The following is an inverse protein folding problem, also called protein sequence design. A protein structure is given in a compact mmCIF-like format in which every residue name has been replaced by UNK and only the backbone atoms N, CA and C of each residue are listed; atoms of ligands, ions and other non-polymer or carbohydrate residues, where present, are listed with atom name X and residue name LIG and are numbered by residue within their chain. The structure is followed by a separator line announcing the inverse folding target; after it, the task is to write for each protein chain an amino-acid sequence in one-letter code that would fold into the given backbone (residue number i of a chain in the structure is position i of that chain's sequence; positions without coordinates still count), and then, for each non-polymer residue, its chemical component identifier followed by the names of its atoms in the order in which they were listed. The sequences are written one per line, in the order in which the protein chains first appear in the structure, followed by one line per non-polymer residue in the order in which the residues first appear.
data_IF_035621469559
#
_entry.id   IF_035621469559
#
_cell.length_a   1.000
_cell.length_b   1.000
_cell.length_c   1.000
_cell.angle_alpha   90.00
_cell.angle_beta   90.00
_cell.angle_gamma   90.00
#
_symmetry.space_group_name_H-M   'P 1'
#
loop_
_entity.id
_entity.type
_entity.pdbx_description
1 polymer ?
#
# COMPACT_ATOMS: atom_id res chain seq x y z
N UNK A 1 -17.16 39.51 -20.25
CA UNK A 1 -18.68 39.20 -20.01
C UNK A 1 -18.29 38.19 -18.57
N UNK A 2 -18.69 38.35 -17.30
CA UNK A 2 -18.31 37.69 -16.51
C UNK A 2 -18.94 36.82 -16.38
N UNK A 3 -18.63 35.12 -16.64
CA UNK A 3 -18.87 33.89 -15.89
C UNK A 3 -19.14 34.04 -14.10
N UNK A 4 -20.41 34.70 -13.67
CA UNK A 4 -21.09 34.54 -12.34
C UNK A 4 -20.80 33.25 -12.08
N UNK A 5 -21.14 32.17 -11.15
CA UNK A 5 -21.32 31.02 -10.77
C UNK A 5 -22.54 31.33 -10.03
N UNK A 6 -23.53 30.41 -10.49
CA UNK A 6 -25.12 30.45 -9.99
C UNK A 6 -25.25 30.33 -8.17
N UNK A 7 -25.56 31.11 -7.49
CA UNK A 7 -25.41 31.45 -6.21
C UNK A 7 -26.34 30.23 -5.63
N UNK A 8 -25.98 29.18 -5.04
CA UNK A 8 -26.28 28.18 -4.28
C UNK A 8 -27.11 28.97 -2.69
N UNK A 9 -28.63 28.09 -3.11
CA UNK A 9 -29.68 29.10 -2.29
C UNK A 9 -29.35 28.39 -0.74
N UNK A 10 -28.74 27.77 -0.81
CA UNK A 10 -28.44 27.20 1.16
C UNK A 10 -29.26 26.66 2.08
N UNK A 11 -30.79 25.97 1.32
CA UNK A 11 -31.35 25.21 1.36
C UNK A 11 -31.03 23.71 1.85
N UNK A 12 -30.60 23.19 2.95
CA UNK A 12 -29.79 22.11 3.14
C UNK A 12 -31.15 21.00 2.95
N UNK A 13 -30.41 20.55 1.46
CA UNK A 13 -31.75 19.59 1.20
C UNK A 13 -30.42 18.15 1.38
N UNK A 14 -30.76 16.97 1.57
CA UNK A 14 -29.97 15.97 1.59
C UNK A 14 -29.51 15.16 0.31
N UNK A 15 -28.47 14.83 0.10
CA UNK A 15 -28.32 14.43 -1.51
C UNK A 15 -28.69 15.18 -2.84
N UNK A 16 -28.56 16.02 -3.36
CA UNK A 16 -28.86 16.23 -4.38
C UNK A 16 -28.44 15.71 -5.34
N UNK A 17 -29.09 15.38 -6.78
CA UNK A 17 -28.83 14.13 -7.69
C UNK A 17 -28.24 14.62 -8.62
N UNK A 18 -27.47 16.58 -8.50
CA UNK A 18 -26.46 16.88 -9.08
C UNK A 18 -24.91 17.32 -8.46
N UNK A 19 -25.26 16.80 -6.93
CA UNK A 19 -24.04 16.51 -6.00
C UNK A 19 -22.76 15.61 -6.65
N UNK A 20 -22.66 15.85 -7.60
CA UNK A 20 -20.88 15.13 -7.96
C UNK A 20 -20.29 15.62 -6.72
N UNK A 21 -20.04 14.57 -5.94
CA UNK A 21 -18.85 14.26 -4.86
C UNK A 21 -17.44 14.26 -5.39
N UNK A 22 -16.48 14.88 -5.46
CA UNK A 22 -15.37 14.88 -5.76
C UNK A 22 -14.55 13.96 -5.35
N UNK A 23 -14.28 12.61 -6.00
CA UNK A 23 -13.06 11.42 -5.49
C UNK A 23 -12.22 12.00 -3.93
N UNK A 24 -12.02 10.90 -2.98
CA UNK A 24 -11.57 11.28 -1.72
C UNK A 24 -10.37 11.41 -2.25
N UNK A 25 -9.74 11.08 -3.02
CA UNK A 25 -8.13 10.67 -3.33
C UNK A 25 -7.82 12.35 -4.45
N UNK A 26 -8.46 12.88 -4.85
CA UNK A 26 -8.40 14.26 -5.17
C UNK A 26 -7.78 15.55 -4.19
N UNK A 27 -6.50 15.65 -4.81
CA UNK A 27 -6.14 16.79 -3.57
C UNK A 27 -6.87 17.84 -3.83
N UNK A 28 -7.21 18.40 -2.93
CA UNK A 28 -8.29 20.05 -2.65
C UNK A 28 -7.58 21.19 -3.71
N UNK A 29 -7.98 21.97 -4.12
CA UNK A 29 -7.45 23.01 -5.01
C UNK A 29 -6.47 24.16 -4.07
N UNK A 30 -6.77 23.93 -2.45
CA UNK A 30 -6.12 24.72 -1.45
C UNK A 30 -5.51 23.95 -0.86
N UNK A 31 -5.15 22.47 -1.01
CA UNK A 31 -4.23 21.84 -0.31
C UNK A 31 -2.79 21.59 -0.91
N UNK A 32 -1.82 21.77 -0.23
CA UNK A 32 -0.57 20.57 -0.81
C UNK A 32 -0.17 19.52 -0.20
N UNK A 33 -0.17 18.77 -0.85
CA UNK A 33 0.25 17.35 -0.43
C UNK A 33 1.55 17.49 0.68
N UNK A 34 1.52 16.48 1.42
CA UNK A 34 3.15 16.26 2.32
C UNK A 34 4.28 15.76 1.26
N UNK A 35 3.72 15.10 0.19
CA UNK A 35 4.77 14.37 -0.31
C UNK A 35 4.85 15.66 -2.02
N UNK A 36 6.11 15.82 -1.63
CA UNK A 36 6.56 16.98 -3.26
C UNK A 36 7.67 16.10 -4.02
N UNK A 37 7.98 15.13 -3.67
CA UNK A 37 9.07 14.21 -4.39
C UNK A 37 10.53 14.54 -3.50
N UNK A 38 10.50 15.22 -2.65
CA UNK A 38 11.58 15.13 -1.76
C UNK A 38 11.49 13.95 -0.61
N UNK A 39 12.60 13.53 0.29
CA UNK A 39 12.42 12.71 0.93
C UNK A 39 11.98 13.61 2.32
N UNK A 40 10.86 12.69 2.45
CA UNK A 40 10.41 13.68 4.03
C UNK A 40 10.59 12.10 5.14
N UNK A 41 10.58 12.77 6.73
CA UNK A 41 10.79 11.95 7.65
C UNK A 41 9.73 11.26 8.10
N UNK A 42 9.26 9.99 8.03
CA UNK A 42 8.25 9.27 8.87
C UNK A 42 8.75 8.70 10.17
N UNK A 43 8.04 8.48 11.32
CA UNK A 43 8.27 7.21 12.13
C UNK A 43 7.21 6.13 11.83
N UNK A 44 7.65 5.02 12.07
CA UNK A 44 7.72 3.46 12.59
C UNK A 44 6.41 3.50 13.23
N UNK A 45 5.43 3.43 13.33
CA UNK A 45 3.93 3.53 14.37
C UNK A 45 3.70 2.35 14.47
N UNK A 46 3.96 1.50 13.96
CA UNK A 46 3.40 -0.29 13.86
C UNK A 46 4.28 -1.00 12.86
N UNK A 47 4.35 -2.88 13.50
CA UNK A 47 4.96 -3.32 12.21
C UNK A 47 4.29 -4.78 13.11
N UNK A 48 3.11 -5.28 12.29
CA UNK A 48 2.18 -6.24 12.22
C UNK A 48 2.56 -7.58 11.44
N UNK A 49 2.75 -9.05 11.65
CA UNK A 49 2.27 -9.75 10.85
C UNK A 49 1.60 -10.09 9.77
N UNK A 50 1.50 -10.05 8.38
CA UNK A 50 0.38 -10.57 7.71
C UNK A 50 0.00 -11.79 7.10
N UNK A 51 1.52 -12.12 6.69
CA UNK A 51 1.64 -13.17 6.31
C UNK A 51 3.15 -14.08 6.85
N UNK A 52 3.04 -15.58 6.35
CA UNK A 52 4.31 -15.84 7.40
C UNK A 52 5.95 -14.75 6.75
N UNK A 53 5.92 -14.43 5.07
CA UNK A 53 6.70 -13.85 4.73
C UNK A 53 6.35 -12.07 4.86
N UNK A 54 5.04 -11.80 4.68
CA UNK A 54 4.57 -10.61 4.43
C UNK A 54 4.60 -9.83 5.95
N UNK A 55 4.65 -8.65 5.69
CA UNK A 55 4.61 -7.76 7.30
C UNK A 55 3.81 -6.61 7.03
N UNK A 56 3.02 -6.07 7.67
CA UNK A 56 2.30 -4.60 7.21
C UNK A 56 2.92 -3.79 8.15
N UNK A 57 3.48 -3.15 7.53
CA UNK A 57 4.43 -1.57 8.68
C UNK A 57 3.37 -0.37 8.47
N UNK A 58 3.02 0.49 9.40
CA UNK A 58 2.56 1.77 9.27
C UNK A 58 3.23 2.83 9.46
N UNK A 59 3.42 3.73 9.10
CA UNK A 59 3.96 5.00 9.12
C UNK A 59 3.19 6.17 8.69
N UNK A 60 3.53 7.03 9.97
CA UNK A 60 3.08 8.60 10.30
C UNK A 60 3.80 9.57 10.06
N UNK A 61 4.02 10.78 9.57
CA UNK A 61 4.26 11.97 8.94
C UNK A 61 5.13 12.77 10.34
N UNK A 62 6.24 13.29 10.15
CA UNK A 62 6.81 14.67 10.69
C UNK A 62 7.55 15.47 9.60
N UNK A 63 7.03 16.78 10.60
CA UNK A 63 6.18 16.83 12.16
C UNK A 63 4.70 16.23 11.55
N UNK A 64 4.30 15.99 12.58
CA UNK A 64 2.78 15.87 12.63
C UNK A 64 1.97 16.88 11.44
N UNK A 65 1.22 16.39 10.82
CA UNK A 65 0.55 17.94 9.68
C UNK A 65 -0.27 18.80 10.78
N UNK A 66 0.18 19.54 11.00
CA UNK A 66 -1.01 20.92 12.41
C UNK A 66 -1.20 22.16 11.13
N UNK A 67 -1.08 22.54 9.73
CA UNK A 67 -1.21 22.92 8.56
C UNK A 67 -2.74 22.45 8.30
N UNK A 68 -4.02 23.35 8.19
CA UNK A 68 -5.16 23.11 7.56
C UNK A 68 -4.64 22.78 6.01
N UNK A 69 -3.90 23.78 5.26
CA UNK A 69 -3.34 23.31 4.25
C UNK A 69 -2.68 22.09 3.65
N UNK A 70 -1.97 21.46 4.68
CA UNK A 70 -1.45 20.45 4.41
C UNK A 70 -2.14 19.01 4.34
N UNK A 71 -2.24 17.94 3.12
CA UNK A 71 -2.64 16.87 3.05
C UNK A 71 -1.48 15.51 3.08
N UNK A 72 -2.15 14.39 3.66
CA UNK A 72 -1.21 13.07 2.92
C UNK A 72 -2.05 12.74 2.06
N UNK A 73 -2.22 12.58 1.06
CA UNK A 73 -3.08 12.08 -0.30
C UNK A 73 -2.00 11.38 -0.86
N UNK A 74 -2.49 10.29 -0.87
CA UNK A 74 -1.85 8.87 -2.31
C UNK A 74 -2.65 8.29 -2.72
N UNK A 75 -2.62 9.15 -4.13
CA UNK A 75 -3.51 8.01 -5.22
C UNK A 75 -3.95 6.85 -5.38
N UNK A 76 -4.84 6.22 -5.62
CA UNK A 76 -4.94 4.79 -5.87
C UNK A 76 -3.77 4.23 -7.21
N UNK A 77 -3.10 3.32 -6.73
CA UNK A 77 -1.94 2.36 -7.72
C UNK A 77 -0.88 3.02 -7.77
N UNK A 78 -0.70 4.42 -6.85
CA UNK A 78 0.59 5.07 -6.45
C UNK A 78 1.31 4.14 -5.68
N UNK A 79 2.43 4.57 -6.01
CA UNK A 79 3.41 4.60 -5.13
C UNK A 79 4.66 4.97 -4.10
N UNK A 80 5.40 4.41 -3.09
CA UNK A 80 6.20 5.74 -2.53
C UNK A 80 7.49 5.08 -2.71
N UNK A 81 8.92 5.94 -2.54
CA UNK A 81 10.02 5.26 -2.55
C UNK A 81 10.42 5.50 -0.64
N UNK A 82 10.71 4.17 -0.94
CA UNK A 82 11.74 4.17 0.99
C UNK A 82 13.22 4.39 0.56
N UNK A 83 14.05 4.99 1.49
CA UNK A 83 15.56 4.84 1.28
C UNK A 83 16.00 4.47 2.50
N UNK A 84 17.23 4.21 2.20
CA UNK A 84 17.49 3.93 3.79
C UNK A 84 19.44 4.09 3.11
N UNK A 85 20.53 4.16 3.54
CA UNK A 85 22.20 4.03 3.72
C UNK A 85 22.16 2.76 3.63
N UNK A 86 23.60 2.92 2.59
CA UNK A 86 23.61 1.30 2.76
C UNK A 86 24.27 0.41 3.30
N UNK A 87 25.06 1.84 4.36
CA UNK A 87 25.80 1.16 5.48
C UNK A 87 24.58 0.50 7.11
N UNK A 88 23.37 1.19 6.47
CA UNK A 88 22.20 0.53 7.24
C UNK A 88 21.58 -0.76 6.86
N UNK A 89 22.00 -0.90 5.79
CA UNK A 89 21.72 -2.41 5.01
C UNK A 89 22.22 -3.58 5.71
N UNK A 90 23.10 -3.88 7.11
CA UNK A 90 23.96 -4.58 7.48
C UNK A 90 22.48 -5.29 8.54
N UNK A 91 22.22 -6.50 8.33
CA UNK A 91 22.01 -7.42 9.79
C UNK A 91 22.05 -6.71 10.83
N UNK A 92 20.93 -7.14 11.62
CA UNK A 92 21.06 -6.26 13.51
C UNK A 92 22.21 -7.27 14.03
N UNK A 93 23.05 -6.89 14.54
CA UNK A 93 23.95 -8.09 15.29
C UNK A 93 23.24 -8.65 16.39
N UNK A 94 22.16 -7.90 17.09
CA UNK A 94 21.79 -8.15 18.58
C UNK A 94 20.43 -7.47 18.46
N UNK A 95 19.47 -8.35 18.99
CA UNK A 95 18.31 -7.65 19.19
C UNK A 95 18.36 -7.23 21.24
N UNK A 96 17.48 -6.82 21.40
CA UNK A 96 17.08 -6.44 23.25
C UNK A 96 16.54 -7.46 23.54
N UNK A 97 15.11 -7.47 23.17
CA UNK A 97 14.38 -8.43 23.17
C UNK A 97 13.71 -9.34 21.93
N UNK A 98 14.78 -10.65 21.34
CA UNK A 98 14.57 -11.06 20.46
C UNK A 98 12.61 -11.71 20.60
N UNK A 99 12.38 -12.21 21.51
CA UNK A 99 10.86 -12.96 21.18
C UNK A 99 9.74 -12.85 20.98
N UNK A 100 10.20 -11.10 21.52
CA UNK A 100 8.82 -9.98 21.16
C UNK A 100 8.56 -9.47 19.91
N UNK A 101 9.58 -9.48 19.28
CA UNK A 101 9.60 -8.59 18.19
C UNK A 101 9.33 -9.38 16.89
N UNK A 102 7.86 -9.42 15.74
CA UNK A 102 7.44 -10.07 14.92
C UNK A 102 9.03 -10.34 13.96
N UNK A 103 9.21 -9.28 13.60
CA UNK A 103 10.88 -9.57 12.26
C UNK A 103 11.48 -9.99 12.87
N UNK A 104 12.06 -10.01 13.92
CA UNK A 104 13.21 -11.10 14.65
C UNK A 104 12.86 -12.49 14.87
N UNK A 105 11.83 -12.87 15.10
CA UNK A 105 10.65 -14.04 14.88
C UNK A 105 10.95 -14.87 13.63
N UNK A 106 10.53 -13.54 12.66
CA UNK A 106 10.75 -13.98 11.29
C UNK A 106 12.37 -14.42 11.01
N UNK A 107 13.27 -14.03 11.20
CA UNK A 107 14.65 -13.60 10.85
C UNK A 107 15.33 -15.33 11.42
N UNK A 108 14.66 -15.71 12.91
CA UNK A 108 15.29 -16.79 13.29
C UNK A 108 14.49 -18.14 12.83
N UNK A 109 13.74 -17.95 12.14
CA UNK A 109 12.99 -18.90 11.34
C UNK A 109 13.57 -19.04 9.94
N UNK A 110 14.19 -17.73 9.68
CA UNK A 110 14.48 -17.76 8.37
C UNK A 110 16.03 -16.60 8.05
N UNK A 111 16.76 -18.08 8.54
CA UNK A 111 18.36 -17.28 8.46
C UNK A 111 18.63 -17.13 6.69
N UNK A 112 19.32 -15.80 7.28
CA UNK A 112 20.19 -15.55 5.53
C UNK A 112 20.67 -16.91 5.22
N UNK A 113 20.84 -16.90 3.98
CA UNK A 113 21.45 -18.21 3.28
C UNK A 113 22.76 -17.79 2.72
N UNK A 114 23.75 -19.03 2.85
CA UNK A 114 24.64 -18.60 2.26
C UNK A 114 24.91 -18.20 0.86
N UNK A 115 25.50 -17.29 0.21
CA UNK A 115 25.08 -16.45 -1.07
C UNK A 115 25.78 -17.70 -1.81
N UNK A 116 24.20 -18.14 -2.41
CA UNK A 116 24.19 -19.70 -3.43
C UNK A 116 25.37 -18.28 -4.84
N UNK A 117 26.42 -19.35 -5.41
CA UNK A 117 27.17 -18.69 -6.42
C UNK A 117 26.46 -18.11 -7.62
N UNK A 118 25.30 -17.96 -7.82
CA UNK A 118 24.56 -17.57 -8.46
C UNK A 118 24.92 -15.84 -9.00
N UNK A 119 25.23 -15.70 -9.35
CA UNK A 119 26.32 -14.14 -9.78
C UNK A 119 25.27 -13.30 -9.99
N UNK A 120 24.14 -12.88 -9.21
CA UNK A 120 22.89 -11.78 -8.99
C UNK A 120 23.74 -10.53 -10.27
N UNK A 121 23.03 -10.85 -11.56
CA UNK A 121 23.35 -9.38 -12.14
C UNK A 121 23.13 -8.20 -11.52
N UNK A 122 23.78 -7.32 -11.87
CA UNK A 122 23.96 -6.00 -11.08
C UNK A 122 22.25 -5.58 -11.30
N UNK A 123 21.50 -5.60 -10.24
CA UNK A 123 20.24 -4.78 -10.09
C UNK A 123 20.23 -3.57 -9.85
N UNK A 124 20.08 -3.10 -11.35
CA UNK A 124 19.56 -1.88 -11.59
C UNK A 124 18.99 -0.44 -10.59
N UNK A 125 19.67 0.26 -10.16
CA UNK A 125 19.16 1.15 -9.28
C UNK A 125 17.61 1.46 -9.68
N UNK A 126 16.53 2.16 -9.65
CA UNK A 126 15.12 2.53 -9.82
C UNK A 126 15.15 3.71 -9.43
N UNK A 127 15.94 4.33 -8.56
CA UNK A 127 16.44 6.24 -8.23
C UNK A 127 17.33 6.07 -8.72
N UNK A 128 17.35 6.76 -10.02
CA UNK A 128 18.77 7.29 -10.73
C UNK A 128 18.84 8.73 -10.41
N UNK A 129 18.65 9.41 -9.47
CA UNK A 129 18.45 10.72 -8.76
C UNK A 129 19.02 11.07 -7.55
N UNK A 130 19.35 9.51 -6.66
CA UNK A 130 19.93 10.05 -5.81
C UNK A 130 21.38 9.03 -5.76
N UNK A 131 22.41 9.55 -4.66
CA UNK A 131 23.89 9.01 -5.03
C UNK A 131 23.85 7.52 -5.06
N UNK A 132 25.19 6.88 -5.17
CA UNK A 132 25.26 5.82 -4.99
C UNK A 132 25.03 5.29 -3.66
N UNK A 133 25.61 6.03 -2.52
CA UNK A 133 24.88 5.66 -0.98
C UNK A 133 24.29 5.00 -0.57
N UNK A 134 22.75 4.97 -1.08
CA UNK A 134 21.44 5.36 -0.76
C UNK A 134 21.00 3.56 -1.88
N UNK A 135 20.44 2.98 -0.59
CA UNK A 135 19.16 2.00 -1.33
C UNK A 135 17.95 2.27 -1.42
N UNK A 136 17.31 2.19 -2.32
CA UNK A 136 15.87 2.70 -2.78
C UNK A 136 14.67 1.76 -3.42
N UNK A 137 13.95 1.55 -2.75
CA UNK A 137 12.68 0.45 -3.19
C UNK A 137 10.98 1.46 -3.04
N UNK A 138 10.65 0.52 -4.19
CA UNK A 138 8.96 0.84 -4.62
C UNK A 138 8.25 0.11 -3.42
N UNK A 139 6.94 1.22 -2.94
CA UNK A 139 6.01 0.49 -2.09
C UNK A 139 4.85 1.06 -1.95
N UNK A 140 3.81 -0.08 -2.74
CA UNK A 140 2.36 0.91 -2.71
C UNK A 140 1.65 0.51 -1.30
N UNK A 141 0.89 2.00 -0.95
CA UNK A 141 0.18 1.91 0.29
C UNK A 141 -0.67 1.03 -0.24
N UNK A 142 -1.10 0.56 0.94
CA UNK A 142 -2.66 -0.72 1.09
C UNK A 142 -3.60 -0.01 1.78
N UNK A 143 -3.20 1.55 2.57
CA UNK A 143 -4.52 2.16 2.96
C UNK A 143 -3.65 3.57 3.50
N UNK A 144 -4.32 4.28 4.10
CA UNK A 144 -3.70 5.79 4.44
C UNK A 144 -5.12 6.67 4.98
N UNK A 145 -4.82 7.22 6.25
CA UNK A 145 -5.40 7.80 6.83
C UNK A 145 -4.84 9.54 6.78
N UNK A 146 -5.65 10.43 6.34
CA UNK A 146 -4.89 11.72 5.59
C UNK A 146 -5.28 12.12 7.12
N UNK A 147 -6.04 12.50 7.94
CA UNK A 147 -6.44 12.92 9.35
C UNK A 147 -5.73 12.83 10.43
N UNK A 148 -5.19 11.23 10.12
CA UNK A 148 -3.75 10.87 11.38
C UNK A 148 -2.63 10.92 10.51
N UNK A 149 -2.36 11.71 8.86
CA UNK A 149 -1.30 11.83 8.37
C UNK A 149 -0.63 9.96 8.65
N UNK A 150 -1.17 9.26 8.35
CA UNK A 150 -0.52 7.75 8.28
C UNK A 150 -0.91 7.22 7.09
N UNK A 151 -0.20 6.01 6.86
CA UNK A 151 -0.26 5.28 5.55
C UNK A 151 0.25 3.77 6.08
N UNK A 152 -0.09 2.71 5.51
CA UNK A 152 0.09 1.08 5.71
C UNK A 152 0.66 0.87 4.30
N UNK A 153 1.86 0.54 4.66
CA UNK A 153 2.63 -1.00 3.02
C UNK A 153 2.70 -1.91 3.25
N UNK A 154 2.20 -3.36 2.61
CA UNK A 154 2.79 -4.19 2.69
C UNK A 154 4.47 -4.98 2.41
N UNK A 155 4.95 -5.08 2.90
CA UNK A 155 6.21 -5.50 2.81
C UNK A 155 7.14 -6.98 2.87
N UNK A 156 7.07 -7.71 1.55
CA UNK A 156 7.69 -9.02 1.82
C UNK A 156 8.78 -9.26 1.83
N UNK A 157 9.60 -9.87 3.45
CA UNK A 157 10.90 -10.13 3.41
C UNK A 157 11.02 -11.34 2.89
N UNK A 158 12.62 -11.08 2.27
CA UNK A 158 13.26 -11.94 1.38
C UNK A 158 14.83 -12.10 2.28
N UNK A 159 15.32 -13.51 2.85
CA UNK A 159 16.45 -14.14 3.68
C UNK A 159 17.59 -13.14 3.32
N UNK A 160 17.81 -12.92 1.90
CA UNK A 160 18.95 -12.73 1.81
C UNK A 160 18.52 -11.10 0.80
N UNK A 161 17.65 -10.20 1.37
CA UNK A 161 17.32 -8.83 0.85
C UNK A 161 18.40 -7.78 1.68
N UNK A 162 18.61 -6.95 0.72
CA UNK A 162 19.52 -5.60 1.26
C UNK A 162 18.88 -4.75 2.12
N UNK A 163 17.26 -4.54 1.45
CA UNK A 163 16.63 -3.77 1.95
C UNK A 163 15.73 -4.46 3.48
N UNK A 164 15.69 -5.84 3.00
CA UNK A 164 15.22 -6.82 4.67
C UNK A 164 16.03 -6.46 5.75
N UNK A 165 17.33 -6.79 5.43
CA UNK A 165 18.63 -6.47 6.37
C UNK A 165 18.33 -5.31 7.02
N UNK A 166 17.33 -3.79 6.36
CA UNK A 166 17.40 -2.50 7.05
C UNK A 166 16.32 -2.53 7.59
N UNK A 167 15.10 -3.17 6.99
CA UNK A 167 13.90 -3.69 8.02
C UNK A 167 13.74 -3.87 8.96
N UNK A 168 14.59 -5.31 9.33
CA UNK A 168 14.85 -5.93 10.52
C UNK A 168 15.53 -4.70 11.36
N UNK A 169 16.43 -3.84 11.31
CA UNK A 169 16.34 -2.65 12.31
C UNK A 169 15.44 -1.98 12.80
N UNK A 170 14.54 -2.16 12.19
CA UNK A 170 13.22 -1.09 12.20
C UNK A 170 12.22 -1.71 13.53
N UNK A 171 12.12 -0.59 14.36
CA UNK A 171 11.10 -1.08 15.31
C UNK A 171 9.99 0.33 15.74
N UNK A 172 9.19 0.10 16.39
CA UNK A 172 8.67 1.01 16.80
C UNK A 172 9.15 2.05 17.20
N UNK A 173 8.93 3.57 16.55
CA UNK A 173 9.77 4.65 16.58
C UNK A 173 10.62 4.84 15.71
N UNK A 174 11.36 4.28 15.22
CA UNK A 174 12.62 4.23 14.35
C UNK A 174 11.86 5.07 12.85
N UNK A 175 12.65 6.23 12.72
CA UNK A 175 12.48 7.26 11.65
C UNK A 175 13.15 6.66 10.45
N UNK A 176 12.14 6.79 9.40
CA UNK A 176 12.61 6.63 8.07
C UNK A 176 12.25 7.71 6.88
N UNK A 177 12.86 7.50 5.54
CA UNK A 177 12.36 8.32 4.63
C UNK A 177 11.82 7.44 3.73
N UNK A 178 10.76 8.69 3.69
CA UNK A 178 9.89 8.56 2.35
C UNK A 178 9.72 9.55 0.71
N UNK A 179 9.78 9.00 -0.05
CA UNK A 179 9.47 9.64 -0.73
C UNK A 179 8.49 9.73 -2.05
N UNK A 180 7.94 10.66 -2.30
CA UNK A 180 6.61 10.41 -3.53
C UNK A 180 5.95 11.37 -4.05
N UNK A 181 4.75 11.19 -4.34
CA UNK A 181 4.07 9.77 -4.95
C UNK A 181 4.37 9.62 -6.60
N UNK A 182 4.49 8.74 -6.84
CA UNK A 182 4.55 7.76 -8.02
C UNK A 182 3.28 7.43 -8.61
N UNK A 183 3.73 6.82 -9.98
CA UNK A 183 2.92 6.22 -10.74
C UNK A 183 1.79 7.21 -12.19
N UNK A 184 1.68 6.59 -12.98
CA UNK A 184 1.17 6.93 -14.44
C UNK A 184 -0.43 6.62 -14.69
N UNK A 185 -0.64 5.57 -13.62
CA UNK A 185 -2.18 4.75 -13.66
C UNK A 185 -2.95 5.83 -12.16
N UNK A 186 -4.11 6.80 -12.97
CA UNK A 186 -4.68 7.33 -12.14
C UNK A 186 -6.17 6.99 -12.54
N UNK A 187 -7.06 6.25 -11.83
CA UNK A 187 -8.65 5.79 -11.73
C UNK A 187 -9.22 6.81 -12.19
N UNK A 188 -9.86 7.09 -13.00
CA UNK A 188 -11.25 8.02 -13.03
C UNK A 188 -12.47 7.00 -13.00
N UNK A 189 -13.47 7.23 -12.49
CA UNK A 189 -14.82 7.36 -12.17
C UNK A 189 -15.56 6.49 -13.32
N UNK A 190 -16.02 5.22 -13.49
CA UNK A 190 -16.46 4.77 -14.56
C UNK A 190 -15.89 5.02 -15.99
N UNK A 191 -14.09 4.95 -16.12
CA UNK A 191 -13.34 4.97 -17.47
C UNK A 191 -13.70 3.22 -17.60
N UNK A 192 -13.99 2.55 -17.39
CA UNK A 192 -14.12 1.13 -18.28
C UNK A 192 -15.43 0.80 -17.52
N UNK A 193 -15.92 -0.27 -18.41
CA UNK A 193 -17.28 -0.86 -17.41
C UNK A 193 -16.96 -2.25 -16.49
N UNK A 194 -16.22 -3.13 -17.12
CA UNK A 194 -15.80 -4.28 -16.37
C UNK A 194 -13.79 -3.46 -16.33
N UNK A 195 -13.47 -4.15 -15.37
CA UNK A 195 -12.22 -4.08 -14.45
C UNK A 195 -12.12 -5.50 -14.36
N UNK A 196 -11.18 -6.32 -14.87
CA UNK A 196 -10.24 -7.87 -14.73
C UNK A 196 -8.63 -7.54 -13.96
N UNK A 197 -8.32 -8.06 -13.16
CA UNK A 197 -7.29 -7.60 -12.61
C UNK A 197 -6.57 -8.71 -11.94
N UNK A 198 -5.10 -9.44 -12.06
CA UNK A 198 -4.69 -10.51 -12.21
C UNK A 198 -3.23 -10.08 -10.96
N UNK A 199 -3.21 -10.47 -9.93
CA UNK A 199 -2.57 -10.10 -9.35
C UNK A 199 -1.49 -11.80 -8.27
N UNK A 200 -0.29 -11.64 -7.84
CA UNK A 200 0.20 -12.38 -7.35
C UNK A 200 1.22 -12.24 -6.33
N UNK A 201 0.70 -12.56 -5.07
CA UNK A 201 1.75 -12.29 -3.78
C UNK A 201 1.38 -10.88 -3.62
N UNK A 202 2.63 -10.07 -3.11
CA UNK A 202 2.15 -8.54 -2.61
C UNK A 202 2.20 -7.66 -3.57
N UNK A 203 2.20 -7.97 -4.84
CA UNK A 203 1.62 -7.24 -6.12
C UNK A 203 0.19 -7.24 -6.27
N UNK A 204 -0.68 -7.51 -5.26
CA UNK A 204 -2.14 -7.19 -5.16
C UNK A 204 -1.78 -5.84 -4.39
N UNK A 205 -0.99 -5.54 -3.64
CA UNK A 205 -0.87 -3.65 -2.92
C UNK A 205 -1.32 -2.46 -3.95
N UNK A 206 -0.76 -2.49 -5.41
CA UNK A 206 -1.08 -1.57 -6.12
C UNK A 206 -2.97 -1.94 -6.71
N UNK A 207 -3.20 -3.02 -7.30
CA UNK A 207 -4.40 -3.44 -7.32
C UNK A 207 -5.51 -2.82 -6.21
N UNK A 208 -5.00 -3.54 -4.94
CA UNK A 208 -6.03 -3.28 -3.88
C UNK A 208 -6.65 -1.66 -3.57
N UNK A 209 -5.51 -0.70 -3.41
CA UNK A 209 -5.72 0.29 -3.63
C UNK A 209 -6.85 0.85 -4.50
N UNK A 210 -6.81 0.70 -6.02
CA UNK A 210 -7.25 0.81 -7.06
C UNK A 210 -8.71 0.56 -6.48
N UNK A 211 -8.92 -0.94 -6.36
CA UNK A 211 -10.19 -1.40 -6.44
C UNK A 211 -10.82 -1.45 -4.98
N UNK A 212 -10.16 -1.09 -4.04
CA UNK A 212 -10.89 -0.25 -2.66
C UNK A 212 -11.79 1.36 -2.95
N UNK A 213 -10.71 2.09 -3.94
CA UNK A 213 -10.65 3.56 -4.49
C UNK A 213 -12.49 3.65 -4.96
N UNK A 214 -12.65 2.46 -5.86
CA UNK A 214 -13.52 2.32 -6.69
C UNK A 214 -15.09 1.53 -6.52
N UNK A 215 -14.75 0.77 -4.95
CA UNK A 215 -15.41 0.15 -4.43
C UNK A 215 -15.79 1.34 -3.37
N UNK A 216 -15.45 2.43 -2.50
CA UNK A 216 -15.48 3.08 -1.74
C UNK A 216 -16.36 4.81 -2.72
N UNK A 217 -16.51 4.41 -3.81
CA UNK A 217 -17.13 5.62 -4.44
C UNK A 217 -18.24 5.05 -5.11
N UNK A 218 -20.05 5.47 -4.42
CA UNK A 218 -20.82 4.64 -4.88
C UNK A 218 -21.47 4.93 -6.25
N UNK A 219 -20.86 6.22 -6.75
CA UNK A 219 -21.23 6.50 -7.96
C UNK A 219 -20.66 5.72 -9.21
N UNK A 220 -19.71 5.16 -8.95
CA UNK A 220 -18.79 3.91 -9.44
C UNK A 220 -19.77 2.91 -9.10
N UNK A 221 -20.12 2.15 -11.38
CA UNK A 221 -20.39 0.87 -11.85
C UNK A 221 -19.72 0.39 -12.05
N UNK A 222 -18.60 0.49 -12.09
CA UNK A 222 -17.71 -0.62 -12.69
C UNK A 222 -17.59 -1.95 -12.05
N UNK A 223 -17.58 -2.68 -13.15
CA UNK A 223 -17.90 -4.38 -12.76
C UNK A 223 -16.61 -4.71 -12.23
N UNK A 224 -15.76 -5.25 -11.16
CA UNK A 224 -14.55 -5.47 -10.52
C UNK A 224 -15.01 -7.63 -10.38
N UNK A 225 -13.68 -7.76 -11.76
CA UNK A 225 -12.78 -9.38 -11.31
C UNK A 225 -11.88 -9.28 -10.65
N UNK A 226 -11.32 -9.63 -9.71
CA UNK A 226 -9.74 -10.14 -9.06
C UNK A 226 -9.85 -11.66 -9.05
N UNK A 227 -8.90 -11.94 -10.05
CA UNK A 227 -8.19 -13.44 -10.44
C UNK A 227 -6.75 -12.93 -9.44
N UNK A 228 -6.75 -13.76 -8.17
CA UNK A 228 -5.77 -13.57 -7.06
C UNK A 228 -4.93 -15.02 -7.23
N UNK A 229 -3.68 -15.64 -7.46
CA UNK A 229 -2.68 -16.52 -7.64
C UNK A 229 -1.98 -16.10 -5.65
N UNK A 230 -2.29 -17.70 -5.17
CA UNK A 230 -0.95 -17.94 -3.96
C UNK A 230 -0.89 -19.16 -3.75
N UNK A 231 0.34 -19.63 -3.30
CA UNK A 231 0.66 -20.78 -2.78
C UNK A 231 -0.34 -21.45 -1.83
N UNK A 232 -0.74 -20.97 -1.14
CA UNK A 232 -1.76 -21.38 -0.01
C UNK A 232 -2.86 -20.38 0.87
N UNK A 233 -3.98 -20.56 1.30
CA UNK A 233 -4.77 -19.78 1.85
C UNK A 233 -4.16 -18.73 3.00
N UNK A 234 -3.23 -19.39 3.82
CA UNK A 234 -2.22 -18.23 4.45
C UNK A 234 -1.55 -17.19 3.85
N UNK A 235 -1.15 -17.70 2.60
CA UNK A 235 -0.40 -16.46 1.68
C UNK A 235 -1.44 -15.69 1.47
N UNK A 236 -2.21 -15.57 1.39
CA UNK A 236 -3.34 -14.41 1.52
C UNK A 236 -3.42 -13.38 1.98
N UNK A 237 -2.64 -12.18 1.79
CA UNK A 237 -1.43 -10.73 2.73
C UNK A 237 -2.75 -9.87 2.90
N UNK A 238 -4.03 -9.95 2.00
CA UNK A 238 -4.92 -8.85 2.21
C UNK A 238 -6.36 -9.77 2.67
N UNK A 239 -6.68 -10.25 3.69
CA UNK A 239 -7.78 -10.77 4.03
C UNK A 239 -9.07 -9.35 4.48
N UNK A 240 -9.63 -9.21 4.06
CA UNK A 240 -10.78 -8.33 4.75
C UNK A 240 -11.59 -9.79 5.34
N UNK A 241 -11.70 -10.15 6.39
CA UNK A 241 -12.90 -10.75 7.45
C UNK A 241 -13.72 -9.96 7.22
N UNK A 242 -14.66 -11.15 6.29
CA UNK A 242 -15.93 -10.56 5.40
C UNK A 242 -16.81 -9.39 6.63
N UNK A 243 -17.44 -8.46 6.39
CA UNK A 243 -18.75 -8.10 6.87
C UNK A 243 -19.48 -8.56 6.17
N UNK A 244 -20.70 -9.84 6.20
CA UNK A 244 -21.55 -10.24 5.62
C UNK A 244 -22.03 -9.86 4.70
N UNK A 245 -21.77 -10.04 3.36
CA UNK A 245 -22.63 -10.05 2.36
C UNK A 245 -21.49 -9.90 0.55
N UNK A 246 -21.29 -11.16 0.40
CA UNK A 246 -21.80 -10.92 -1.70
C UNK A 246 -20.51 -10.59 -2.14
N UNK A 247 -19.38 -10.86 -1.71
CA UNK A 247 -18.01 -10.91 -2.57
C UNK A 247 -17.19 -12.34 -2.80
N UNK A 248 -17.53 -12.68 -3.94
CA UNK A 248 -17.03 -13.76 -4.72
C UNK A 248 -15.70 -13.71 -4.90
N UNK A 249 -14.60 -13.93 -4.02
CA UNK A 249 -13.78 -13.59 -4.93
C UNK A 249 -13.09 -15.22 -5.41
N UNK A 250 -12.83 -15.28 -6.50
CA UNK A 250 -12.26 -17.08 -7.10
C UNK A 250 -10.57 -16.86 -6.89
N UNK A 251 -10.32 -17.45 -5.78
CA UNK A 251 -9.24 -17.91 -5.11
C UNK A 251 -8.61 -19.26 -6.37
N UNK A 252 -8.09 -18.68 -7.60
CA UNK A 252 -7.83 -20.57 -8.38
C UNK A 252 -6.58 -20.96 -7.89
N UNK A 253 -6.93 -22.05 -7.36
CA UNK A 253 -5.56 -23.19 -6.11
C UNK A 253 -5.33 -24.00 -8.16
N UNK A 254 -4.22 -23.84 -8.30
CA UNK A 254 -3.82 -24.76 -9.15
C UNK A 254 -4.78 -25.79 -10.21
N UNK A 255 -5.09 -25.22 -11.53
CA UNK A 255 -5.98 -25.99 -12.60
C UNK A 255 -7.17 -26.36 -12.40
N UNK A 256 -7.81 -25.89 -11.35
CA UNK A 256 -9.12 -26.36 -10.81
C UNK A 256 -9.81 -25.45 -9.91
N UNK A 257 -10.70 -24.88 -11.05
CA UNK A 257 -11.70 -24.28 -10.54
C UNK A 257 -13.13 -24.69 -9.49
N UNK A 258 -13.22 -24.69 -7.99
CA UNK A 258 -13.66 -25.02 -7.34
C UNK A 258 -14.75 -23.87 -7.02
N UNK A 259 -15.87 -23.82 -7.77
CA UNK A 259 -16.65 -23.05 -7.69
C UNK A 259 -17.98 -24.33 -6.42
N UNK A 260 -17.41 -23.36 -5.18
CA UNK A 260 -18.82 -24.39 -4.21
C UNK A 260 -20.42 -23.77 -4.72
N UNK A 261 -20.99 -24.62 -5.75
CA UNK A 261 -22.23 -24.16 -5.02
C UNK A 261 -23.29 -24.73 -4.43
N UNK A 262 -23.61 -24.23 -3.21
CA UNK A 262 -24.15 -24.47 -2.20
C UNK A 262 -25.56 -24.37 -3.00
N UNK A 263 -26.00 -25.23 -3.76
CA UNK A 263 -27.51 -25.59 -4.06
C UNK A 263 -28.51 -25.58 -2.79
N UNK A 264 -28.74 -25.09 -2.09
CA UNK A 264 -29.95 -25.56 -1.38
C UNK A 264 -31.68 -25.77 -2.05
N UNK A 265 -31.79 -27.14 -2.25
CA UNK A 265 -33.34 -27.20 -2.80
C UNK A 265 -33.39 -27.94 -1.50
N UNK A 266 -34.67 -27.50 -0.72
CA UNK A 266 -35.75 -28.03 0.23
C UNK A 266 -36.21 -27.43 0.84
#
# INVERSE_FOLDING_TARGET
MSQEDPVCCGSGCTNCVLDVKPSKHVLPRDAVNVFDRTYKQFICESITKATENVFRFRFRCLPAISNDQERLIIPPGCHLMLRTHKTSCQAPEKWENPLEHPLSLWRMKNPAQLPKQIASKPKEKYDKSEDDLYLSRPYTPIGCDPARGTFDVLIKLEPDGLMTNYLLTLSTGSLTEWKGVYGDFLWTRNQCRNVVAFVQGVAIAPIYSTLRAILDDEEDETRLTLCACFRDLASVAVRVLPPTQGCNAIALRNGYATTNQSTIAG
#
